data_IF_276927772698
#
_entry.id   IF_276927772698
#
_cell.length_a   1.000
_cell.length_b   1.000
_cell.length_c   1.000
_cell.angle_alpha   90.00
_cell.angle_beta   90.00
_cell.angle_gamma   90.00
#
_symmetry.space_group_name_H-M   'P 1'
#
loop_
_entity.id
_entity.type
_entity.pdbx_description
1 polymer ?
#
# COMPACT_ATOMS: atom_id res chain seq x y z
N UNK A 1 62.16 -2.52 -47.20
CA UNK A 1 60.99 -2.25 -48.47
C UNK A 1 60.91 -3.58 -48.93
N UNK A 2 59.67 -3.86 -49.38
CA UNK A 2 59.59 -5.24 -50.06
C UNK A 2 59.39 -6.50 -49.78
N UNK A 3 58.47 -7.26 -49.67
CA UNK A 3 58.42 -8.81 -49.14
C UNK A 3 56.93 -9.09 -50.16
N UNK A 4 56.84 -9.21 -51.61
CA UNK A 4 55.75 -10.02 -52.12
C UNK A 4 56.43 -11.37 -52.84
N UNK A 5 55.49 -12.73 -52.30
CA UNK A 5 54.04 -13.02 -53.12
C UNK A 5 53.82 -14.38 -52.60
N UNK A 6 52.36 -14.66 -52.71
CA UNK A 6 51.45 -15.52 -52.67
C UNK A 6 52.52 -17.05 -51.86
N UNK A 7 51.31 -17.94 -51.66
CA UNK A 7 49.94 -18.50 -52.34
C UNK A 7 49.52 -19.24 -51.29
N UNK A 8 48.09 -19.54 -51.32
CA UNK A 8 47.22 -20.16 -50.79
C UNK A 8 45.47 -20.56 -51.87
N UNK A 9 45.31 -21.42 -52.53
CA UNK A 9 44.75 -21.86 -53.69
C UNK A 9 43.18 -22.55 -52.28
N UNK A 10 42.27 -21.99 -53.01
CA UNK A 10 40.94 -23.06 -53.19
C UNK A 10 39.34 -22.35 -53.47
N UNK A 11 38.55 -23.34 -53.87
CA UNK A 11 37.82 -22.81 -55.17
C UNK A 11 36.57 -22.42 -54.85
N UNK A 12 36.16 -22.59 -56.16
CA UNK A 12 34.73 -21.64 -56.94
C UNK A 12 33.54 -22.11 -56.64
N UNK A 13 32.44 -21.49 -56.62
CA UNK A 13 31.33 -21.56 -57.12
C UNK A 13 29.89 -21.86 -56.16
N UNK A 14 29.64 -20.47 -56.31
CA UNK A 14 28.27 -19.08 -56.63
C UNK A 14 27.13 -20.42 -56.39
N UNK A 15 26.45 -20.05 -55.12
CA UNK A 15 24.71 -19.93 -55.34
C UNK A 15 24.08 -18.59 -54.68
N UNK A 16 24.69 -17.57 -54.47
CA UNK A 16 23.84 -16.57 -53.91
C UNK A 16 22.24 -16.43 -54.78
N UNK A 17 21.49 -17.11 -53.46
CA UNK A 17 19.51 -17.03 -53.57
C UNK A 17 19.54 -15.83 -52.86
N UNK A 18 18.91 -14.45 -53.22
CA UNK A 18 18.44 -13.46 -52.70
C UNK A 18 17.45 -13.80 -51.73
N UNK A 19 17.49 -13.85 -50.04
CA UNK A 19 16.47 -13.87 -49.59
C UNK A 19 15.68 -12.48 -49.34
N UNK A 20 14.26 -12.80 -49.81
CA UNK A 20 13.84 -11.72 -49.44
C UNK A 20 13.33 -10.83 -48.20
N UNK A 21 13.82 -9.69 -48.22
CA UNK A 21 14.13 -8.85 -46.88
C UNK A 21 12.49 -8.91 -46.05
N UNK A 22 12.40 -8.80 -45.07
CA UNK A 22 11.35 -8.98 -44.17
C UNK A 22 10.54 -7.52 -44.25
N UNK A 23 9.56 -7.22 -44.89
CA UNK A 23 9.23 -5.57 -45.13
C UNK A 23 8.87 -5.93 -43.43
N UNK A 24 8.97 -4.57 -42.92
CA UNK A 24 8.99 -4.02 -41.55
C UNK A 24 7.39 -4.51 -41.07
N UNK A 25 7.32 -5.29 -40.39
CA UNK A 25 5.98 -5.44 -40.02
C UNK A 25 5.16 -4.33 -39.10
N UNK A 26 3.46 -3.99 -39.68
CA UNK A 26 3.14 -2.82 -38.85
C UNK A 26 3.35 -2.54 -37.42
N UNK A 27 4.15 -1.90 -36.94
CA UNK A 27 4.29 -1.35 -35.22
C UNK A 27 2.48 -1.71 -34.65
N UNK A 28 2.16 -2.83 -34.16
CA UNK A 28 0.97 -3.23 -33.23
C UNK A 28 1.26 -1.90 -32.40
N UNK A 29 0.59 -1.34 -31.93
CA UNK A 29 0.15 0.39 -30.83
C UNK A 29 0.23 -0.60 -29.50
N UNK A 30 0.80 -1.60 -29.45
CA UNK A 30 0.05 -2.69 -28.18
C UNK A 30 1.46 -2.25 -27.05
N UNK A 31 2.57 -2.11 -26.94
CA UNK A 31 3.91 -2.03 -26.16
C UNK A 31 3.56 -0.31 -25.51
N UNK A 32 3.06 -0.10 -24.58
CA UNK A 32 3.20 0.71 -23.71
C UNK A 32 5.01 0.65 -22.98
N UNK A 33 5.91 0.53 -23.58
CA UNK A 33 7.10 -0.10 -22.56
C UNK A 33 6.97 0.77 -21.60
N UNK A 34 6.89 0.57 -20.07
CA UNK A 34 7.13 1.33 -18.87
C UNK A 34 8.01 2.48 -18.92
N UNK A 35 7.69 3.58 -18.60
CA UNK A 35 8.96 4.35 -18.51
C UNK A 35 9.16 4.53 -17.17
N UNK A 36 10.55 4.76 -16.66
CA UNK A 36 10.77 5.55 -15.40
C UNK A 36 9.40 6.18 -14.74
N UNK A 37 9.03 7.02 -14.89
CA UNK A 37 7.88 7.24 -14.07
C UNK A 37 6.97 6.15 -13.72
N UNK A 38 6.30 5.00 -14.55
CA UNK A 38 5.72 4.04 -14.28
C UNK A 38 5.92 3.08 -12.83
N UNK A 39 6.96 3.05 -13.05
CA UNK A 39 8.15 2.06 -12.54
C UNK A 39 8.20 2.78 -10.90
N UNK A 40 8.60 4.16 -10.64
CA UNK A 40 8.57 4.65 -9.61
C UNK A 40 7.19 5.23 -8.85
N UNK A 41 6.23 5.42 -9.76
CA UNK A 41 4.77 5.11 -9.43
C UNK A 41 4.43 4.25 -8.40
N UNK A 42 4.72 3.22 -9.40
CA UNK A 42 4.00 1.73 -9.11
C UNK A 42 4.39 1.24 -7.33
N UNK A 43 6.17 1.82 -7.19
CA UNK A 43 6.25 1.50 -5.97
C UNK A 43 5.54 3.08 -4.41
N UNK A 44 5.83 3.29 -4.89
CA UNK A 44 4.61 4.40 -4.36
C UNK A 44 3.47 3.65 -3.84
N UNK A 45 2.45 3.52 -4.72
CA UNK A 45 1.48 2.92 -4.46
C UNK A 45 1.65 1.58 -4.02
N UNK A 46 2.32 1.07 -3.96
CA UNK A 46 2.81 -0.53 -3.16
C UNK A 46 3.03 -0.32 -1.74
N UNK A 47 3.49 0.87 -1.46
CA UNK A 47 3.93 1.28 -0.10
C UNK A 47 2.86 1.92 0.45
N UNK A 48 1.98 3.01 -0.35
CA UNK A 48 0.57 3.32 0.17
C UNK A 48 -0.57 2.15 0.25
N UNK A 49 -0.31 0.92 0.19
CA UNK A 49 -1.29 -0.28 0.55
C UNK A 49 -0.74 -0.97 1.50
N UNK A 50 0.66 -1.24 1.63
CA UNK A 50 1.31 -1.09 2.57
C UNK A 50 1.20 -0.55 4.06
N UNK A 51 1.00 0.76 3.82
CA UNK A 51 0.61 2.09 5.12
C UNK A 51 -0.84 1.78 5.49
N UNK A 52 -1.49 1.36 4.61
CA UNK A 52 -2.90 1.15 4.93
C UNK A 52 -3.38 -0.21 5.04
N UNK A 53 -2.56 -1.07 5.28
CA UNK A 53 -3.09 -2.27 5.61
C UNK A 53 -2.18 -2.35 7.14
N UNK A 54 -1.24 -1.71 7.46
CA UNK A 54 -0.29 -1.38 8.71
C UNK A 54 -1.41 -0.62 9.91
N UNK A 55 -2.28 0.33 9.30
CA UNK A 55 -3.36 1.06 10.32
C UNK A 55 -3.99 0.35 10.30
N UNK A 56 -4.87 -0.52 9.20
CA UNK A 56 -6.12 -1.80 9.93
C UNK A 56 -5.31 -2.70 10.57
N UNK A 57 -4.17 -3.08 11.02
CA UNK A 57 -3.91 -4.37 11.81
C UNK A 57 -3.21 -3.39 13.25
N UNK A 58 -2.83 -2.13 13.20
CA UNK A 58 -3.05 -1.44 14.61
C UNK A 58 -4.42 -1.04 15.15
N UNK A 59 -5.56 -0.85 14.19
CA UNK A 59 -6.78 -0.19 15.05
C UNK A 59 -7.36 -1.95 15.44
N UNK A 60 -7.33 -3.12 14.67
CA UNK A 60 -7.94 -3.89 14.92
C UNK A 60 -7.23 -5.14 16.08
N UNK A 61 -5.85 -4.79 15.96
CA UNK A 61 -4.92 -6.07 16.30
C UNK A 61 -4.75 -5.16 17.80
N UNK A 62 -3.84 -3.88 18.11
CA UNK A 62 -3.12 -3.48 19.08
C UNK A 62 -4.17 -2.25 19.84
N UNK A 63 -4.90 -1.49 19.11
CA UNK A 63 -5.35 -0.53 19.59
C UNK A 63 -7.02 -0.86 20.37
N UNK A 64 -7.69 -1.57 19.75
CA UNK A 64 -8.57 -2.52 20.20
C UNK A 64 -8.35 -3.44 21.30
N UNK A 65 -7.52 -4.29 21.42
CA UNK A 65 -6.90 -4.66 22.48
C UNK A 65 -7.00 -4.24 23.76
N UNK A 66 -6.12 -3.17 23.53
CA UNK A 66 -5.47 -2.03 24.53
C UNK A 66 -6.81 -1.37 25.11
N UNK A 67 -7.54 -1.03 24.15
CA UNK A 67 -8.52 -0.04 24.83
C UNK A 67 -9.56 -0.73 25.79
N UNK A 68 -9.56 -2.05 24.90
CA UNK A 68 -10.60 -3.55 25.79
C UNK A 68 -10.08 -3.11 27.13
N UNK A 69 -8.79 -3.28 27.08
CA UNK A 69 -8.14 -3.86 28.80
C UNK A 69 -8.00 -3.04 29.66
N UNK A 70 -8.42 -1.64 29.07
CA UNK A 70 -8.74 -0.67 29.86
C UNK A 70 -9.85 -0.53 30.51
N UNK A 71 -10.83 -1.09 29.99
CA UNK A 71 -12.29 -1.03 30.19
C UNK A 71 -12.20 -2.23 31.13
N UNK A 72 -11.83 -3.25 30.83
CA UNK A 72 -12.20 -4.63 31.44
C UNK A 72 -11.35 -4.44 33.02
N UNK A 73 -10.27 -3.77 33.28
CA UNK A 73 -9.25 -3.63 34.08
C UNK A 73 -9.92 -2.64 35.18
N UNK A 74 -10.23 -1.68 35.15
CA UNK A 74 -11.35 -0.34 35.39
C UNK A 74 -12.43 -1.03 36.20
N UNK A 75 -13.15 -1.76 35.34
CA UNK A 75 -14.83 -2.92 36.03
C UNK A 75 -14.19 -4.08 36.81
N UNK A 76 -13.13 -4.29 36.92
CA UNK A 76 -12.37 -5.33 37.55
C UNK A 76 -12.48 -4.77 39.48
N UNK A 77 -11.86 -3.57 38.97
CA UNK A 77 -11.52 -2.78 40.04
C UNK A 77 -13.03 -2.35 41.30
N UNK A 78 -13.92 -1.45 40.30
CA UNK A 78 -15.34 -1.24 40.42
C UNK A 78 -15.58 -2.64 41.14
N UNK A 79 -15.90 -3.74 40.51
CA UNK A 79 -16.18 -4.92 41.25
C UNK A 79 -15.80 -5.33 42.63
N UNK A 80 -14.64 -5.48 42.23
CA UNK A 80 -13.75 -5.32 43.86
C UNK A 80 -14.16 -4.18 44.67
N UNK A 81 -14.27 -3.24 44.52
CA UNK A 81 -14.29 -1.86 45.26
C UNK A 81 -15.38 -2.23 45.92
N UNK A 82 -17.05 -2.78 44.92
CA UNK A 82 -18.24 -2.49 45.70
C UNK A 82 -18.77 -3.90 46.72
N UNK A 83 -17.44 -4.67 47.19
CA UNK A 83 -17.44 -5.94 48.30
C UNK A 83 -17.12 -5.03 49.39
N UNK A 84 -18.18 -5.51 50.45
CA UNK A 84 -17.65 -5.09 51.79
C UNK A 84 -16.29 -5.08 52.34
N UNK A 85 -15.43 -4.01 52.64
CA UNK A 85 -13.45 -4.41 53.17
C UNK A 85 -13.78 -5.71 54.24
N UNK A 86 -12.78 -6.82 53.41
CA UNK A 86 -13.15 -7.76 54.17
C UNK A 86 -11.06 -8.32 54.30
N UNK A 87 -10.74 -8.99 54.98
CA UNK A 87 -9.11 -9.97 55.06
C UNK A 87 -8.75 -10.88 53.82
N UNK A 88 -10.04 -11.42 53.52
CA UNK A 88 -9.94 -12.13 51.88
C UNK A 88 -10.15 -11.58 50.65
N UNK A 89 -10.70 -10.29 50.69
CA UNK A 89 -11.09 -9.24 49.52
C UNK A 89 -9.65 -9.82 48.49
N UNK A 90 -9.83 -9.71 47.50
CA UNK A 90 -8.81 -9.20 46.17
C UNK A 90 -8.13 -8.65 46.64
N UNK A 91 -6.52 -8.40 45.74
CA UNK A 91 -5.77 -6.96 46.31
C UNK A 91 -6.22 -6.42 44.42
N UNK A 92 -6.38 -5.31 44.55
CA UNK A 92 -6.46 -4.41 43.52
C UNK A 92 -5.12 -4.08 42.76
N UNK A 93 -4.24 -3.75 43.35
CA UNK A 93 -2.78 -3.56 42.71
C UNK A 93 -2.75 -4.23 41.49
N UNK A 94 -2.68 -5.55 41.64
CA UNK A 94 -2.52 -6.36 40.33
C UNK A 94 -3.20 -5.48 38.73
N UNK A 95 -4.27 -5.42 39.31
CA UNK A 95 -5.28 -4.85 38.55
C UNK A 95 -5.50 -3.54 38.25
N UNK A 96 -4.58 -2.76 38.83
CA UNK A 96 -3.90 -1.31 38.75
C UNK A 96 -2.20 -1.33 37.74
N UNK A 97 -1.47 -2.61 37.62
CA UNK A 97 -0.43 -2.78 37.02
C UNK A 97 -1.17 -2.88 35.91
N UNK A 98 -1.88 -3.33 35.75
CA UNK A 98 -2.23 -4.52 33.57
C UNK A 98 -3.09 -3.50 33.21
N UNK A 99 -3.93 -2.41 34.17
CA UNK A 99 -4.59 -0.98 33.73
C UNK A 99 -3.54 0.19 33.37
N UNK A 100 -2.47 0.48 33.55
CA UNK A 100 -1.38 1.12 33.55
C UNK A 100 -0.89 -0.06 32.27
N UNK A 101 -0.73 -0.71 31.97
CA UNK A 101 0.19 -1.14 30.75
C UNK A 101 -0.63 -1.26 29.28
N UNK A 102 -1.76 -1.53 29.46
CA UNK A 102 -3.16 -0.96 29.07
C UNK A 102 -3.39 0.50 28.53
N UNK A 103 -2.98 0.88 29.17
CA UNK A 103 -3.11 2.95 28.63
C UNK A 103 -1.77 3.02 28.02
N UNK A 104 -0.75 2.55 28.34
CA UNK A 104 0.57 2.68 27.61
C UNK A 104 0.00 2.09 26.43
N UNK A 105 0.21 1.12 26.51
CA UNK A 105 -0.43 0.22 24.88
C UNK A 105 -1.38 1.21 23.95
N UNK A 106 -2.33 1.76 24.58
CA UNK A 106 -3.58 2.36 23.90
C UNK A 106 -2.73 3.87 23.46
N UNK A 107 -2.12 4.46 23.79
CA UNK A 107 -1.15 5.28 23.52
C UNK A 107 0.10 5.48 22.80
N UNK A 108 0.46 4.50 22.67
CA UNK A 108 1.64 3.63 21.97
C UNK A 108 0.95 3.47 20.55
N UNK A 109 -0.22 2.72 20.63
CA UNK A 109 -0.98 2.58 19.26
C UNK A 109 -1.24 3.63 18.40
N UNK A 110 -2.01 4.76 19.37
CA UNK A 110 -1.88 6.08 18.49
C UNK A 110 -1.11 6.99 18.03
N UNK A 111 -0.09 6.96 18.73
CA UNK A 111 1.46 7.27 18.18
C UNK A 111 1.65 6.73 17.03
N UNK A 112 1.40 5.33 16.94
CA UNK A 112 2.08 4.54 15.96
C UNK A 112 0.87 4.74 14.53
N UNK A 113 -0.15 5.01 14.85
CA UNK A 113 -1.15 5.79 14.10
C UNK A 113 -1.01 7.08 13.16
N UNK A 114 -0.78 7.81 13.82
CA UNK A 114 -0.07 9.34 13.67
C UNK A 114 0.99 8.90 13.02
N UNK A 115 2.07 8.61 13.26
CA UNK A 115 2.92 8.35 12.39
C UNK A 115 2.86 7.56 11.13
N UNK A 116 1.83 6.76 10.91
CA UNK A 116 1.64 5.89 9.43
C UNK A 116 0.68 7.54 8.67
N UNK A 117 0.16 8.11 9.41
CA UNK A 117 -0.82 9.47 8.95
C UNK A 117 0.89 10.55 7.95
N UNK A 118 1.47 10.37 8.86
CA UNK A 118 3.14 11.42 8.26
C UNK A 118 3.57 10.44 7.43
N UNK A 119 3.69 9.25 7.15
CA UNK A 119 4.24 8.16 6.61
C UNK A 119 3.39 8.43 4.90
N UNK A 120 1.89 8.58 5.40
CA UNK A 120 1.18 8.35 4.18
C UNK A 120 1.20 9.98 3.31
N UNK A 121 1.35 11.22 4.09
CA UNK A 121 1.52 12.31 3.16
C UNK A 121 3.13 12.18 2.85
N UNK A 122 4.20 11.82 3.53
CA UNK A 122 5.25 11.62 2.62
C UNK A 122 5.61 10.90 1.41
N UNK A 123 4.36 10.10 1.39
CA UNK A 123 4.12 8.93 -0.01
C UNK A 123 3.71 9.59 -0.78
N UNK A 124 2.20 10.67 -0.45
CA UNK A 124 1.77 11.40 -1.60
C UNK A 124 2.59 12.57 -1.96
N UNK A 125 3.65 13.52 -1.34
CA UNK A 125 4.42 14.14 -1.34
C UNK A 125 5.67 13.30 -2.71
N UNK A 126 6.06 12.25 -2.16
CA UNK A 126 6.58 11.53 -3.29
C UNK A 126 6.31 11.10 -4.76
N UNK A 127 4.83 10.63 -4.78
CA UNK A 127 3.82 10.64 -5.85
C UNK A 127 3.66 11.86 -6.39
N UNK A 128 3.77 13.14 -5.95
CA UNK A 128 3.61 14.75 -6.41
C UNK A 128 5.25 14.45 -6.97
N UNK A 129 6.46 13.98 -6.16
CA UNK A 129 7.56 14.73 -7.22
C UNK A 129 7.89 13.69 -8.29
N UNK A 130 7.57 12.20 -8.18
CA UNK A 130 6.85 12.06 -9.82
C UNK A 130 6.70 12.59 -10.61
N UNK A 131 4.86 13.07 -10.53
CA UNK A 131 4.17 14.16 -11.52
C UNK A 131 5.49 15.03 -12.06
N UNK A 132 5.84 15.84 -11.11
CA UNK A 132 6.98 17.41 -11.50
C UNK A 132 7.79 17.08 -11.75
N UNK A 133 8.55 15.54 -11.86
CA UNK A 133 9.63 15.28 -13.01
C UNK A 133 9.31 14.20 -13.92
N UNK A 134 7.93 14.07 -14.20
CA UNK A 134 7.18 13.51 -15.58
C UNK A 134 7.35 15.07 -16.79
N UNK A 135 6.85 16.21 -15.61
CA UNK A 135 6.30 17.93 -16.55
C UNK A 135 7.50 18.09 -16.71
N UNK A 136 8.86 18.30 -15.90
CA UNK A 136 10.28 18.64 -16.76
C UNK A 136 10.52 17.51 -18.06
N UNK A 137 10.38 16.67 -18.15
CA UNK A 137 10.87 15.42 -19.19
C UNK A 137 9.95 14.93 -20.41
N UNK A 138 8.38 15.27 -20.10
CA UNK A 138 7.76 13.89 -20.88
C UNK A 138 6.65 15.44 -21.55
N UNK A 139 6.11 14.75 -22.32
CA UNK A 139 4.96 15.56 -23.06
C UNK A 139 3.60 16.01 -21.89
N UNK A 140 2.73 17.18 -22.36
CA UNK A 140 1.83 17.62 -21.66
C UNK A 140 0.58 16.27 -21.76
N UNK A 141 1.07 15.74 -23.10
CA UNK A 141 -0.36 14.75 -23.30
C UNK A 141 -0.03 13.52 -22.20
N UNK A 142 1.69 12.67 -22.17
CA UNK A 142 1.64 11.98 -21.56
C UNK A 142 0.99 12.16 -19.78
N UNK A 143 0.81 13.42 -19.47
CA UNK A 143 0.73 13.53 -17.91
C UNK A 143 -0.87 13.38 -17.76
N UNK A 144 -1.15 13.97 -18.74
CA UNK A 144 -2.79 14.87 -18.76
C UNK A 144 -4.04 13.97 -19.64
N UNK A 145 -3.34 13.11 -20.01
CA UNK A 145 -4.02 12.44 -21.47
C UNK A 145 -4.02 11.08 -21.81
N UNK A 146 -2.60 10.51 -21.43
CA UNK A 146 -2.69 9.59 -21.96
C UNK A 146 -3.04 8.32 -20.53
N UNK A 147 -3.22 7.04 -20.57
CA UNK A 147 -3.38 6.42 -19.49
C UNK A 147 -2.28 5.88 -19.78
N UNK A 148 -1.83 5.76 -18.12
CA UNK A 148 -0.25 5.13 -17.92
C UNK A 148 -0.30 3.47 -18.30
N UNK A 149 -1.12 2.94 -17.97
CA UNK A 149 -2.08 1.65 -17.89
C UNK A 149 -3.37 0.93 -18.19
N UNK A 150 -4.60 0.95 -17.74
CA UNK A 150 -5.40 1.19 -18.05
C UNK A 150 -6.60 2.30 -18.46
N UNK A 151 -6.63 3.04 -17.50
CA UNK A 151 -7.66 4.43 -17.86
C UNK A 151 -7.33 5.61 -16.95
N UNK A 152 -6.20 5.73 -15.93
CA UNK A 152 -6.28 6.07 -15.26
C UNK A 152 -4.79 7.21 -15.98
N UNK A 153 -4.48 8.54 -15.92
CA UNK A 153 -3.45 9.22 -15.95
C UNK A 153 -2.64 9.16 -14.69
N UNK A 154 -1.34 9.63 -15.16
CA UNK A 154 -0.57 10.25 -14.15
C UNK A 154 -0.85 10.70 -12.96
N UNK A 155 -1.44 12.22 -13.09
CA UNK A 155 -1.88 13.45 -12.46
C UNK A 155 -2.93 12.48 -11.70
N UNK A 156 -4.25 11.52 -11.97
CA UNK A 156 -5.52 10.91 -11.45
C UNK A 156 -4.41 9.78 -10.83
N UNK A 157 -3.76 9.52 -10.72
CA UNK A 157 -2.80 8.28 -9.43
C UNK A 157 -2.00 9.35 -8.58
N UNK A 158 -1.86 10.34 -8.74
CA UNK A 158 -1.25 10.85 -7.51
C UNK A 158 -2.16 11.68 -7.25
N UNK A 159 -3.55 12.62 -7.69
CA UNK A 159 -4.52 12.84 -7.06
C UNK A 159 -5.40 11.71 -5.97
N UNK A 160 -5.29 10.76 -6.99
CA UNK A 160 -6.25 9.41 -5.96
C UNK A 160 -5.62 9.49 -4.62
N UNK A 161 -4.32 9.31 -4.80
CA UNK A 161 -2.96 8.63 -3.02
C UNK A 161 -3.62 10.68 -2.43
N UNK A 162 -3.64 11.21 -2.97
CA UNK A 162 -4.20 12.69 -2.32
C UNK A 162 -5.18 12.79 -1.56
N UNK A 163 -6.43 11.79 -2.27
CA UNK A 163 -7.57 12.41 -1.36
C UNK A 163 -7.90 10.98 -0.33
N UNK A 164 -6.66 10.61 0.08
CA UNK A 164 -6.78 9.27 1.24
C UNK A 164 -6.51 9.79 2.58
N UNK A 165 -5.66 11.23 2.52
CA UNK A 165 -4.92 12.07 3.50
C UNK A 165 -6.46 12.37 4.63
N UNK A 166 -7.06 12.61 3.78
CA UNK A 166 -8.23 13.57 4.61
C UNK A 166 -8.92 12.19 5.54
N UNK A 167 -9.00 11.19 4.58
CA UNK A 167 -9.48 10.31 5.45
C UNK A 167 -8.79 9.63 6.81
N UNK A 168 -8.06 8.85 6.35
CA UNK A 168 -7.12 8.88 7.46
C UNK A 168 -7.12 10.01 8.82
N UNK A 169 -6.98 11.24 8.14
CA UNK A 169 -7.21 12.60 9.05
C UNK A 169 -8.10 12.34 10.23
N UNK A 170 -9.37 12.24 9.62
CA UNK A 170 -10.81 12.28 9.81
C UNK A 170 -10.84 10.96 11.20
N UNK A 171 -10.50 10.51 10.46
CA UNK A 171 -10.66 9.01 11.71
C UNK A 171 -9.40 8.54 12.02
N UNK A 172 -8.53 9.51 12.25
CA UNK A 172 -7.61 9.85 13.91
C UNK A 172 -7.71 10.62 14.57
N UNK A 173 -8.91 11.37 14.33
CA UNK A 173 -9.59 12.28 15.13
C UNK A 173 -10.54 12.04 15.54
N UNK A 174 -11.51 10.58 15.34
CA UNK A 174 -12.21 10.00 16.07
C UNK A 174 -11.81 8.79 16.68
N UNK A 175 -10.53 8.14 16.60
CA UNK A 175 -9.95 7.43 17.10
C UNK A 175 -9.44 8.25 18.66
N UNK A 176 -9.18 9.32 18.20
CA UNK A 176 -8.55 9.84 19.54
C UNK A 176 -9.35 10.82 20.27
N UNK A 177 -10.83 11.13 20.01
CA UNK A 177 -11.95 11.51 20.87
C UNK A 177 -12.30 9.95 21.38
N UNK A 178 -12.38 8.95 21.14
CA UNK A 178 -12.65 7.40 21.82
C UNK A 178 -12.03 7.66 23.15
N UNK A 179 -10.50 7.26 22.37
CA UNK A 179 -9.11 7.13 23.24
C UNK A 179 -9.27 8.00 24.74
N UNK A 180 -9.56 9.41 24.25
CA UNK A 180 -9.28 10.19 25.64
C UNK A 180 -10.57 10.12 26.79
N UNK A 181 -11.95 9.27 25.86
CA UNK A 181 -12.86 8.62 27.05
C UNK A 181 -12.61 7.57 27.63
N UNK A 182 -12.06 6.44 27.03
CA UNK A 182 -11.43 5.74 27.74
C UNK A 182 -10.33 5.80 28.84
N UNK A 183 -9.45 6.92 28.54
CA UNK A 183 -8.52 6.88 28.98
C UNK A 183 -8.75 8.12 30.29
N UNK A 184 -10.37 8.69 30.20
CA UNK A 184 -10.32 9.38 31.18
C UNK A 184 -10.88 8.77 32.59
N UNK A 185 -10.54 8.41 33.90
CA UNK A 185 -10.74 8.01 35.37
C UNK A 185 -12.37 8.46 35.32
N UNK A 186 -13.03 9.38 34.99
CA UNK A 186 -14.03 10.08 35.43
C UNK A 186 -15.36 9.44 34.46
N UNK A 187 -14.95 8.74 33.42
CA UNK A 187 -15.50 8.13 32.57
C UNK A 187 -16.40 7.00 32.86
N UNK A 188 -17.76 6.88 32.79
CA UNK A 188 -18.85 5.74 32.99
C UNK A 188 -18.39 4.23 32.20
N UNK A 189 -19.29 3.24 33.22
CA UNK A 189 -19.12 1.81 32.52
C UNK A 189 -19.79 1.82 31.27
N UNK A 190 -20.66 2.35 31.22
CA UNK A 190 -21.82 2.66 29.74
C UNK A 190 -21.58 3.42 28.72
N UNK A 191 -20.61 4.39 28.93
CA UNK A 191 -19.68 5.70 28.17
C UNK A 191 -18.47 4.93 27.49
N UNK A 192 -17.76 4.34 28.61
CA UNK A 192 -16.64 3.44 28.30
C UNK A 192 -17.01 2.73 27.29
N UNK A 193 -18.15 1.63 27.16
CA UNK A 193 -18.66 0.65 26.96
C UNK A 193 -18.96 0.90 25.13
N UNK A 194 -19.84 2.39 25.28
CA UNK A 194 -20.18 2.93 24.20
C UNK A 194 -19.06 3.07 23.23
N UNK A 195 -17.55 3.96 23.98
CA UNK A 195 -16.58 3.77 23.08
C UNK A 195 -16.08 2.65 22.64
N UNK A 196 -15.54 1.44 23.01
CA UNK A 196 -15.31 0.58 22.80
C UNK A 196 -16.28 -0.24 21.58
N UNK A 197 -17.16 -0.04 21.46
CA UNK A 197 -18.23 -0.11 20.34
C UNK A 197 -18.04 1.05 19.11
N UNK A 198 -18.00 2.06 19.81
CA UNK A 198 -17.55 2.59 18.24
C UNK A 198 -16.46 2.53 17.77
N UNK A 199 -15.35 1.60 18.67
CA UNK A 199 -14.03 1.88 18.36
C UNK A 199 -14.34 0.64 16.96
N UNK A 200 -14.95 -0.15 17.46
CA UNK A 200 -15.03 -1.60 16.29
C UNK A 200 -15.60 -1.42 15.43
N UNK A 201 -16.45 -0.22 15.47
CA UNK A 201 -17.14 0.13 14.18
C UNK A 201 -16.90 0.91 13.05
N UNK A 202 -15.74 1.99 13.92
CA UNK A 202 -14.90 2.60 12.85
C UNK A 202 -13.58 1.79 12.69
N UNK A 203 -13.23 0.77 13.12
CA UNK A 203 -12.23 -0.57 13.12
C UNK A 203 -12.55 -0.99 11.54
N UNK A 204 -14.01 -1.62 11.42
CA UNK A 204 -14.08 -2.27 10.19
C UNK A 204 -15.70 -1.47 9.36
N UNK A 205 -15.80 -0.38 9.50
CA UNK A 205 -16.46 -0.11 8.47
C UNK A 205 -16.90 1.86 8.73
N UNK A 206 -17.41 2.68 8.13
CA UNK A 206 -17.33 3.94 7.83
C UNK A 206 -16.55 4.35 6.76
N UNK A 207 -16.45 5.99 6.52
CA UNK A 207 -16.30 6.68 5.38
C UNK A 207 -14.76 6.66 5.16
N UNK A 208 -13.90 6.25 6.24
CA UNK A 208 -12.46 6.07 5.68
C UNK A 208 -12.45 4.38 4.94
N UNK A 209 -13.11 3.31 5.61
CA UNK A 209 -12.82 1.96 5.61
C UNK A 209 -13.61 1.89 3.93
N UNK A 210 -14.67 2.82 3.71
CA UNK A 210 -15.44 2.46 2.40
C UNK A 210 -14.61 2.68 1.33
N UNK A 211 -14.02 4.49 1.61
CA UNK A 211 -13.22 4.59 0.61
C UNK A 211 -11.76 4.23 0.46
N UNK A 212 -10.99 3.47 1.26
CA UNK A 212 -9.89 2.73 1.13
C UNK A 212 -10.29 1.75 0.42
N UNK A 213 -11.31 1.02 0.38
CA UNK A 213 -11.57 -0.56 -0.33
C UNK A 213 -11.81 0.34 -1.96
N UNK A 214 -12.60 0.90 -2.03
CA UNK A 214 -12.82 1.52 -3.25
C UNK A 214 -11.53 1.69 -4.00
N UNK A 215 -10.50 2.34 -2.99
CA UNK A 215 -9.49 3.09 -3.81
C UNK A 215 -8.59 1.82 -4.07
N UNK A 216 -8.42 0.84 -3.10
CA UNK A 216 -7.60 -0.61 -3.38
C UNK A 216 -8.37 -0.82 -4.57
N UNK A 217 -9.53 -1.69 -4.50
CA UNK A 217 -10.26 -1.90 -5.45
C UNK A 217 -10.06 -1.19 -7.21
N UNK A 218 -9.89 0.28 -7.46
CA UNK A 218 -9.57 0.49 -8.58
C UNK A 218 -8.12 0.65 -8.65
N UNK A 219 -7.51 0.86 -7.92
CA UNK A 219 -6.16 0.32 -8.16
C UNK A 219 -5.61 -0.84 -8.34
N UNK A 220 -5.73 -1.41 -8.23
CA UNK A 220 -5.40 -3.10 -7.82
C UNK A 220 -6.13 -3.30 -9.92
N UNK A 221 -7.19 -2.95 -10.30
CA UNK A 221 -8.12 -2.64 -11.29
C UNK A 221 -7.17 -2.26 -12.49
N UNK A 222 -6.24 -0.85 -12.05
CA UNK A 222 -5.54 -0.20 -12.99
C UNK A 222 -4.51 -1.03 -13.27
N UNK A 223 -3.90 -1.89 -12.61
CA UNK A 223 -2.42 -1.88 -12.31
C UNK A 223 -2.48 -3.25 -12.97
N UNK A 224 -3.80 -4.33 -13.12
CA UNK A 224 -3.42 -5.84 -13.40
C UNK A 224 -3.58 -5.96 -14.75
N UNK A 225 -3.72 -5.33 -16.23
CA UNK A 225 -3.33 -5.25 -17.40
C UNK A 225 -1.80 -4.86 -17.61
N UNK A 226 -0.88 -4.02 -16.67
CA UNK A 226 -0.06 -4.33 -16.39
C UNK A 226 0.88 -5.37 -16.34
N UNK A 227 0.07 -6.34 -15.43
CA UNK A 227 0.80 -7.79 -15.22
C UNK A 227 0.46 -8.93 -16.07
N UNK A 228 -0.62 -8.67 -16.44
CA UNK A 228 -1.18 -9.65 -17.75
C UNK A 228 -0.03 -10.07 -19.14
N UNK A 229 0.16 -8.78 -19.73
CA UNK A 229 0.96 -8.85 -20.45
C UNK A 229 2.27 -9.17 -20.62
N UNK A 230 3.33 -9.07 -19.03
CA UNK A 230 4.78 -9.79 -18.84
C UNK A 230 4.40 -10.94 -18.86
N UNK A 231 2.99 -11.80 -18.55
CA UNK A 231 3.40 -13.22 -18.32
C UNK A 231 3.61 -14.42 -19.54
N UNK A 232 2.74 -13.34 -20.53
CA UNK A 232 2.49 -14.08 -21.85
C UNK A 232 3.97 -13.88 -22.78
N UNK A 233 4.69 -13.23 -22.21
CA UNK A 233 6.48 -13.11 -23.19
C UNK A 233 7.37 -13.91 -22.65
N UNK A 234 7.06 -14.66 -21.55
CA UNK A 234 7.60 -16.01 -21.06
C UNK A 234 7.30 -16.54 -21.37
N UNK A 235 5.80 -17.36 -22.15
CA UNK A 235 5.87 -18.42 -22.78
C UNK A 235 6.36 -18.53 -23.98
N UNK A 236 6.34 -17.70 -24.85
CA UNK A 236 6.84 -17.49 -26.18
C UNK A 236 8.28 -17.89 -26.12
N UNK A 237 9.00 -17.45 -25.63
CA UNK A 237 10.71 -17.90 -25.52
C UNK A 237 11.17 -19.12 -25.19
N UNK A 238 10.11 -20.10 -24.48
CA UNK A 238 10.39 -21.19 -24.51
C UNK A 238 10.11 -21.75 -25.75
N UNK A 239 8.87 -21.79 -26.18
CA UNK A 239 8.67 -22.43 -27.24
C UNK A 239 9.66 -22.71 -28.75
N UNK A 240 10.61 -21.51 -28.78
CA UNK A 240 11.66 -21.84 -29.37
C UNK A 240 12.34 -22.43 -30.11
N UNK A 241 12.85 -23.29 -29.03
CA UNK A 241 14.19 -23.86 -28.38
C UNK A 241 14.36 -25.34 -28.96
N UNK A 242 13.47 -25.66 -29.30
CA UNK A 242 12.94 -26.88 -29.86
C UNK A 242 12.97 -27.61 -30.70
N UNK A 243 13.24 -27.14 -31.76
CA UNK A 243 13.45 -27.85 -32.86
C UNK A 243 14.26 -27.82 -34.02
N UNK A 244 15.76 -28.21 -33.75
CA UNK A 244 16.87 -28.55 -34.91
C UNK A 244 17.92 -29.66 -34.25
N UNK A 245 17.11 -31.05 -34.67
CA UNK A 245 18.21 -31.98 -34.94
C UNK A 245 17.67 -33.18 -35.78
N UNK A 246 18.03 -33.17 -36.82
CA UNK A 246 18.16 -34.44 -37.68
C UNK A 246 19.51 -34.84 -38.39
#
# INVERSE_FOLDING_TARGET
MSGRLASLSTPSRSRSSPSPSPSPAPATPLRQTETTHHRMLKLVITEVKNVIRTWDEIIILEGYKAAKGCIDETTEMDNLLDVEEKPERPEIGPHLSDLYGHRVALQAAMAKLDNNLGKLNQLADQADKVLLGACSRETSDFIFVEPLWLTWTLEHFVNSISSLIPLHTSHLAELTIITTTILDPATSFDDAKYSIEAWRDLASGGERWDGVREWEDLVELELTRGELVEEDEDEDDFKKKGKKRR
#
